data_IF_468459554619
#
_entry.id   IF_468459554619
#
_cell.length_a   1.000
_cell.length_b   1.000
_cell.length_c   1.000
_cell.angle_alpha   90.00
_cell.angle_beta   90.00
_cell.angle_gamma   90.00
#
_symmetry.space_group_name_H-M   'P 1'
#
loop_
_entity.id
_entity.type
_entity.pdbx_description
1 polymer ?
#
# COMPACT_ATOMS: atom_id res chain seq x y z
N UNK A 1 -11.21 -15.66 -57.14
CA UNK A 1 -9.76 -16.04 -56.10
C UNK A 1 -9.68 -14.86 -55.26
N UNK A 2 -9.93 -15.36 -53.80
CA UNK A 2 -9.85 -14.35 -52.22
C UNK A 2 -8.54 -13.91 -52.30
N UNK A 3 -8.33 -12.49 -52.25
CA UNK A 3 -6.52 -12.32 -51.81
C UNK A 3 -7.09 -11.91 -50.36
N UNK A 4 -6.84 -12.03 -49.23
CA UNK A 4 -6.96 -12.16 -47.90
C UNK A 4 -5.63 -10.90 -47.57
N UNK A 5 -6.19 -9.95 -46.36
CA UNK A 5 -5.24 -9.09 -45.62
C UNK A 5 -4.56 -9.76 -44.62
N UNK A 6 -3.53 -9.00 -44.51
CA UNK A 6 -2.65 -8.86 -43.17
C UNK A 6 -1.86 -7.73 -42.71
N UNK A 7 -2.38 -6.75 -42.30
CA UNK A 7 -2.03 -5.30 -42.22
C UNK A 7 -1.24 -6.28 -40.08
N UNK A 8 -0.03 -6.09 -40.64
CA UNK A 8 0.44 -6.46 -39.24
C UNK A 8 0.77 -5.08 -38.41
N UNK A 9 -0.37 -4.65 -37.47
CA UNK A 9 0.10 -3.32 -36.78
C UNK A 9 1.12 -4.31 -35.50
N UNK A 10 2.27 -3.44 -35.20
CA UNK A 10 3.12 -3.74 -34.46
C UNK A 10 2.66 -2.75 -33.29
N UNK A 11 2.41 -3.95 -32.35
CA UNK A 11 2.42 -3.18 -31.03
C UNK A 11 3.62 -2.40 -30.60
N UNK A 12 3.21 -1.19 -30.25
CA UNK A 12 4.00 -0.57 -29.17
C UNK A 12 4.26 -0.98 -27.98
N UNK A 13 5.38 -2.00 -27.61
CA UNK A 13 5.53 -2.08 -26.23
C UNK A 13 5.65 -0.85 -25.54
N UNK A 14 4.67 -0.44 -24.71
CA UNK A 14 4.72 0.74 -23.84
C UNK A 14 5.32 0.30 -22.41
N UNK A 15 6.79 1.07 -22.65
CA UNK A 15 7.12 0.44 -21.63
C UNK A 15 6.51 1.55 -20.26
N UNK A 16 6.11 0.68 -19.77
CA UNK A 16 5.53 1.01 -18.46
C UNK A 16 6.68 1.90 -17.77
N UNK A 17 7.20 2.52 -17.93
CA UNK A 17 7.80 3.86 -17.12
C UNK A 17 6.74 3.23 -15.71
N UNK A 18 7.90 2.69 -14.80
CA UNK A 18 7.44 2.76 -13.28
C UNK A 18 7.76 4.14 -12.86
N UNK A 19 7.52 5.03 -12.94
CA UNK A 19 7.34 6.46 -13.01
C UNK A 19 7.17 6.85 -11.59
N UNK A 20 8.20 6.59 -10.82
CA UNK A 20 8.61 7.62 -9.70
C UNK A 20 7.89 7.31 -8.49
N UNK A 21 7.66 6.73 -7.35
CA UNK A 21 7.19 6.41 -6.33
C UNK A 21 8.20 7.67 -5.41
N UNK A 22 7.62 8.99 -5.49
CA UNK A 22 8.14 10.42 -5.01
C UNK A 22 7.61 10.28 -3.07
N UNK A 23 7.62 9.33 -2.71
CA UNK A 23 7.77 8.92 -0.86
C UNK A 23 9.19 9.78 -0.62
N UNK A 24 9.28 10.99 -0.49
CA UNK A 24 10.11 11.64 0.60
C UNK A 24 10.57 10.95 2.20
N UNK A 25 11.67 10.21 1.59
CA UNK A 25 11.81 9.62 3.41
C UNK A 25 11.60 10.09 4.58
N UNK A 26 10.24 10.34 4.99
CA UNK A 26 10.14 11.03 6.65
C UNK A 26 9.18 11.84 6.00
N UNK A 27 8.88 12.10 4.92
CA UNK A 27 7.45 12.52 4.76
C UNK A 27 6.12 12.62 5.46
N UNK A 28 5.38 13.85 5.93
CA UNK A 28 4.18 13.35 6.62
C UNK A 28 3.35 12.74 5.67
N UNK A 29 2.36 11.45 6.01
CA UNK A 29 1.33 11.17 5.77
C UNK A 29 0.11 11.68 6.13
N UNK A 30 -0.55 12.18 4.66
CA UNK A 30 -1.81 12.79 5.23
C UNK A 30 -3.34 12.02 4.56
N UNK A 31 -4.18 12.25 5.92
CA UNK A 31 -5.00 11.79 5.02
C UNK A 31 -5.80 12.46 3.89
N UNK A 32 -7.00 11.55 3.36
CA UNK A 32 -7.74 12.32 2.15
C UNK A 32 -8.13 13.55 1.73
N UNK A 33 -8.29 14.15 3.04
CA UNK A 33 -9.27 15.61 3.19
C UNK A 33 -8.04 16.46 3.96
N UNK A 34 -6.63 15.94 4.11
CA UNK A 34 -5.86 16.39 4.89
C UNK A 34 -6.17 16.82 6.20
N UNK A 35 -6.98 16.39 7.09
CA UNK A 35 -7.05 17.44 8.31
C UNK A 35 -6.20 16.50 9.14
N UNK A 36 -5.99 15.18 9.03
CA UNK A 36 -4.98 14.40 9.67
C UNK A 36 -4.10 13.81 8.62
N UNK A 37 -2.54 14.30 9.52
CA UNK A 37 -1.34 13.75 9.37
C UNK A 37 -0.54 12.80 10.60
N UNK A 38 0.11 11.63 10.09
CA UNK A 38 1.17 11.39 11.10
C UNK A 38 2.01 11.50 10.32
N UNK A 39 3.18 11.67 11.31
CA UNK A 39 4.81 12.13 11.57
C UNK A 39 5.23 11.74 12.29
N UNK A 40 6.73 11.21 11.88
CA UNK A 40 7.28 10.56 12.85
C UNK A 40 7.42 11.55 14.28
N UNK A 41 7.77 10.65 15.46
CA UNK A 41 7.67 10.95 16.29
C UNK A 41 9.36 11.29 16.95
N UNK A 42 9.81 12.38 17.47
CA UNK A 42 11.14 12.62 18.44
C UNK A 42 11.57 11.25 19.19
N UNK A 43 11.02 10.87 19.94
CA UNK A 43 10.75 9.63 20.77
C UNK A 43 11.18 8.06 19.66
N UNK A 44 11.11 8.46 18.72
CA UNK A 44 10.79 7.12 17.55
C UNK A 44 9.35 6.87 17.60
N UNK A 45 9.34 6.37 16.54
CA UNK A 45 7.55 5.62 16.36
C UNK A 45 6.65 6.89 15.33
N UNK A 46 5.82 6.49 15.44
CA UNK A 46 4.92 7.39 14.32
C UNK A 46 3.52 7.99 15.52
N UNK A 47 2.90 9.17 14.66
CA UNK A 47 1.65 9.73 15.87
C UNK A 47 0.85 10.50 14.55
N UNK A 48 -0.25 10.44 14.38
CA UNK A 48 -1.37 11.18 14.04
C UNK A 48 -1.59 12.07 15.09
N UNK A 49 -1.67 13.39 13.95
CA UNK A 49 -2.38 14.50 14.68
C UNK A 49 -3.37 14.68 13.79
N UNK A 50 -4.18 15.73 14.38
CA UNK A 50 -5.17 16.26 13.99
C UNK A 50 -5.49 17.72 14.63
N UNK A 51 -5.57 18.73 13.95
CA UNK A 51 -6.03 20.13 14.65
C UNK A 51 -5.07 20.30 15.60
N UNK A 52 -3.50 19.65 15.96
CA UNK A 52 -2.83 19.99 16.75
C UNK A 52 -2.74 19.22 17.82
N UNK A 53 -4.12 18.76 18.10
CA UNK A 53 -3.46 17.49 19.09
C UNK A 53 -3.57 15.46 18.54
N UNK A 54 -2.65 15.21 19.71
CA UNK A 54 -2.41 13.76 19.02
C UNK A 54 -3.62 13.16 19.33
N UNK A 55 -3.74 12.45 18.06
CA UNK A 55 -4.76 11.05 18.68
C UNK A 55 -4.73 9.83 18.95
N UNK A 56 -3.38 9.54 18.35
CA UNK A 56 -2.43 8.37 18.70
C UNK A 56 -1.25 8.29 18.27
N UNK A 57 -0.51 7.00 19.32
CA UNK A 57 0.83 6.90 18.80
C UNK A 57 1.46 5.39 18.25
N UNK A 58 2.25 4.73 17.56
CA UNK A 58 2.72 3.95 17.30
C UNK A 58 3.91 3.84 17.69
N UNK A 59 4.69 2.94 18.21
CA UNK A 59 6.24 2.27 18.08
C UNK A 59 7.42 2.33 17.03
N UNK A 60 6.12 1.86 15.47
CA UNK A 60 7.07 2.18 14.41
C UNK A 60 7.31 3.17 14.12
N UNK A 61 8.32 3.36 13.34
CA UNK A 61 8.53 4.13 12.60
C UNK A 61 8.08 4.14 11.01
N UNK A 62 6.96 4.57 10.41
CA UNK A 62 6.03 4.40 8.74
C UNK A 62 7.22 4.89 8.11
N UNK A 63 7.32 4.48 7.27
CA UNK A 63 7.80 5.04 5.84
C UNK A 63 6.91 5.48 4.92
N UNK A 64 5.50 4.57 5.04
CA UNK A 64 5.09 4.47 3.89
C UNK A 64 3.33 4.02 4.70
N UNK A 65 2.49 4.79 4.19
CA UNK A 65 0.86 4.71 4.79
C UNK A 65 0.10 5.66 4.49
N UNK A 66 -1.29 4.94 5.02
CA UNK A 66 -2.17 5.99 4.37
C UNK A 66 -3.20 6.15 6.13
N UNK A 67 -3.98 7.07 6.46
CA UNK A 67 -4.63 7.41 7.27
C UNK A 67 -5.85 7.89 7.28
N UNK A 68 -7.24 7.64 7.65
CA UNK A 68 -8.69 7.49 7.70
C UNK A 68 -9.08 9.10 7.86
N UNK A 69 -9.84 9.81 7.45
CA UNK A 69 -9.97 11.13 7.42
C UNK A 69 -10.82 11.03 9.19
N UNK A 70 -11.02 10.63 9.52
CA UNK A 70 -11.52 10.13 11.28
C UNK A 70 -10.25 10.09 12.17
N UNK A 71 -9.50 9.81 11.52
CA UNK A 71 -7.90 9.24 11.75
C UNK A 71 -7.96 8.43 12.88
N UNK A 72 -8.90 7.48 13.26
CA UNK A 72 -8.89 5.86 13.91
C UNK A 72 -8.39 5.09 13.63
N UNK A 73 -8.00 4.79 12.13
CA UNK A 73 -7.34 3.84 11.54
C UNK A 73 -6.16 4.22 10.54
N UNK A 74 -5.45 3.38 10.68
CA UNK A 74 -4.26 3.81 9.83
C UNK A 74 -3.52 2.20 9.46
N UNK A 75 -3.34 2.28 8.37
CA UNK A 75 -2.42 1.31 7.38
C UNK A 75 -0.95 1.85 7.08
N UNK A 76 -0.08 0.94 7.75
CA UNK A 76 1.39 1.03 7.45
C UNK A 76 1.54 -0.04 6.61
N UNK A 77 2.30 0.95 5.74
CA UNK A 77 2.65 -0.53 4.42
C UNK A 77 3.90 -1.11 4.84
N UNK A 78 4.68 -2.19 4.14
CA UNK A 78 5.99 -2.45 3.81
C UNK A 78 6.57 -1.35 3.53
N UNK A 79 8.27 -1.27 3.82
CA UNK A 79 8.89 -0.44 3.77
C UNK A 79 9.63 -0.08 2.42
N UNK A 80 9.09 -1.29 1.13
CA UNK A 80 9.13 -1.12 -0.16
C UNK A 80 7.95 -0.39 -1.08
N UNK A 81 7.16 -0.18 0.23
CA UNK A 81 5.59 -0.08 -0.34
C UNK A 81 5.17 -1.64 -1.50
N UNK A 82 4.83 -0.80 -2.82
CA UNK A 82 4.54 -1.43 -3.71
C UNK A 82 5.85 -2.79 -4.30
N UNK A 83 6.78 -2.84 -3.55
CA UNK A 83 8.00 -3.56 -4.26
C UNK A 83 8.78 -4.39 -3.14
N UNK A 84 8.85 -5.58 -3.05
CA UNK A 84 9.49 -6.63 -2.30
C UNK A 84 10.38 -7.25 -2.68
N UNK A 85 11.25 -7.97 -1.65
CA UNK A 85 12.23 -9.34 -2.33
C UNK A 85 12.00 -9.86 -3.40
N UNK A 86 12.81 -10.13 -4.66
CA UNK A 86 12.32 -11.10 -5.72
C UNK A 86 11.95 -12.62 -4.90
N UNK A 87 12.73 -12.39 -3.58
CA UNK A 87 12.05 -13.76 -3.34
C UNK A 87 11.89 -13.71 -2.09
N UNK A 88 10.65 -13.18 -1.64
CA UNK A 88 9.83 -12.92 -0.32
C UNK A 88 9.82 -13.76 0.33
N UNK A 89 9.65 -14.05 2.29
CA UNK A 89 9.55 -14.94 3.01
C UNK A 89 8.28 -14.90 2.42
N UNK A 90 7.60 -16.34 3.04
CA UNK A 90 5.78 -16.59 2.69
C UNK A 90 5.44 -15.40 4.36
N UNK A 91 5.87 -15.69 5.39
CA UNK A 91 5.25 -14.60 6.30
C UNK A 91 5.79 -13.03 5.95
N UNK A 92 6.05 -12.39 4.42
CA UNK A 92 6.32 -11.41 4.54
C UNK A 92 4.93 -10.27 5.06
N UNK A 93 5.40 -9.37 5.97
CA UNK A 93 3.65 -8.50 6.10
C UNK A 93 3.95 -6.98 4.93
N UNK A 94 2.75 -7.52 4.07
CA UNK A 94 2.59 -6.28 3.13
C UNK A 94 2.00 -5.18 3.82
N UNK A 95 0.98 -5.12 4.62
CA UNK A 95 0.70 -3.75 5.72
C UNK A 95 0.05 -4.59 6.75
N UNK A 96 0.45 -3.48 7.57
CA UNK A 96 0.01 -3.56 9.38
C UNK A 96 -1.52 -2.51 9.25
N UNK A 97 -2.60 -2.76 10.29
CA UNK A 97 -3.43 -1.99 10.19
C UNK A 97 -3.62 -1.58 11.49
N UNK A 98 -3.98 -0.47 12.21
CA UNK A 98 -4.12 -0.19 13.56
C UNK A 98 -5.02 0.74 13.86
N UNK A 99 -6.36 0.71 14.58
CA UNK A 99 -6.90 1.55 15.84
C UNK A 99 -6.24 1.96 16.67
N UNK A 100 -6.39 3.15 16.84
CA UNK A 100 -5.82 3.95 17.81
C UNK A 100 -4.83 3.84 18.20
N UNK A 101 -4.16 3.54 17.39
CA UNK A 101 -2.87 3.18 18.22
C UNK A 101 -2.22 1.23 18.45
N UNK A 102 -3.55 0.69 18.60
CA UNK A 102 -3.20 -0.60 18.81
C UNK A 102 -3.23 -1.35 17.19
N UNK A 103 -2.76 -2.34 16.90
CA UNK A 103 -2.42 -3.25 15.84
C UNK A 103 -3.79 -4.34 16.28
N UNK A 104 -4.39 -4.06 14.98
CA UNK A 104 -6.05 -5.04 14.51
C UNK A 104 -5.76 -6.57 14.03
N UNK A 105 -5.05 -6.18 12.98
CA UNK A 105 -4.32 -6.89 11.69
C UNK A 105 -3.05 -6.99 10.89
N UNK A 106 -2.37 -8.03 10.84
CA UNK A 106 -1.32 -7.72 9.70
C UNK A 106 -1.71 -8.37 8.58
N UNK A 107 -1.56 -8.08 7.16
CA UNK A 107 -1.96 -8.76 5.95
C UNK A 107 -0.27 -9.42 5.30
N UNK A 108 -0.70 -10.61 5.69
CA UNK A 108 0.76 -11.41 5.05
C UNK A 108 0.73 -11.61 3.40
N UNK A 109 2.03 -11.38 2.78
CA UNK A 109 1.80 -11.92 1.06
C UNK A 109 0.80 -12.75 0.63
N UNK A 110 0.92 -14.00 1.31
CA UNK A 110 -0.19 -15.14 0.81
C UNK A 110 -1.46 -14.71 0.67
N UNK A 111 -2.26 -13.70 1.80
CA UNK A 111 -3.45 -13.15 1.66
C UNK A 111 -3.72 -12.38 0.48
N UNK A 112 -3.04 -12.51 -0.33
CA UNK A 112 -3.15 -11.11 -1.38
C UNK A 112 -2.44 -11.56 -2.89
N UNK A 113 -1.55 -12.52 -2.57
CA UNK A 113 -0.37 -12.86 -3.57
C UNK A 113 -0.28 -14.90 -3.31
N UNK A 114 -1.48 -15.57 -3.71
CA UNK A 114 -1.73 -17.30 -3.32
C UNK A 114 -0.43 -17.74 -4.05
N UNK A 115 0.23 -17.06 -5.09
CA UNK A 115 1.23 -17.90 -5.59
C UNK A 115 2.45 -16.82 -6.42
N UNK A 116 3.80 -17.08 -5.88
CA UNK A 116 5.16 -16.23 -6.16
C UNK A 116 4.99 -15.75 -7.84
N UNK A 117 4.72 -17.20 -8.69
CA UNK A 117 4.70 -16.73 -10.23
C UNK A 117 3.48 -15.85 -10.38
N UNK A 118 2.35 -15.16 -9.71
CA UNK A 118 1.70 -13.73 -10.01
C UNK A 118 2.16 -12.93 -9.49
N UNK A 119 3.41 -12.69 -9.15
CA UNK A 119 4.32 -11.12 -8.92
C UNK A 119 4.99 -11.13 -10.53
N UNK A 120 4.79 -9.32 -10.43
CA UNK A 120 5.72 -8.70 -11.36
C UNK A 120 7.01 -8.69 -11.39
N UNK A 121 8.29 -9.42 -11.92
CA UNK A 121 9.25 -8.97 -11.52
C UNK A 121 10.02 -8.20 -12.53
N UNK A 122 10.46 -6.90 -11.56
CA UNK A 122 11.47 -6.13 -12.09
C UNK A 122 13.07 -6.30 -11.51
N UNK A 123 13.97 -5.53 -12.26
CA UNK A 123 15.27 -5.75 -12.17
C UNK A 123 16.04 -6.17 -10.73
N UNK A 124 15.61 -5.57 -9.74
CA UNK A 124 15.65 -5.56 -8.14
C UNK A 124 14.66 -6.01 -7.53
N UNK A 125 13.81 -6.35 -7.76
CA UNK A 125 12.02 -6.37 -7.18
C UNK A 125 10.91 -7.11 -7.43
N UNK A 126 10.30 -7.68 -6.40
CA UNK A 126 9.08 -7.85 -7.04
C UNK A 126 7.89 -7.14 -6.66
N UNK A 127 7.21 -6.24 -7.99
CA UNK A 127 5.84 -5.75 -7.52
C UNK A 127 4.78 -6.63 -7.28
N UNK A 128 4.17 -6.30 -6.45
CA UNK A 128 2.59 -7.05 -5.82
C UNK A 128 1.50 -6.57 -6.18
N UNK A 129 1.24 -5.25 -6.16
CA UNK A 129 0.60 -4.33 -7.28
C UNK A 129 0.24 -2.79 -6.09
N UNK A 130 -0.77 -2.19 -5.92
CA UNK A 130 -0.58 -0.80 -4.71
C UNK A 130 -1.41 -0.57 -4.10
N UNK A 131 -1.37 -0.09 -3.12
CA UNK A 131 -2.59 0.38 -1.92
C UNK A 131 -3.01 1.75 -2.03
N UNK A 132 -4.51 1.66 -2.56
CA UNK A 132 -5.14 2.40 -2.59
C UNK A 132 -5.68 3.58 -1.70
N UNK A 133 -5.50 2.98 -0.63
CA UNK A 133 -5.89 4.21 0.65
C UNK A 133 -7.15 3.55 1.29
N UNK A 134 -8.02 4.52 1.82
CA UNK A 134 -9.13 4.53 2.73
C UNK A 134 -9.91 4.78 1.28
N UNK A 135 -10.86 4.05 1.25
CA UNK A 135 -11.96 4.43 0.75
C UNK A 135 -13.39 4.48 0.83
N UNK A 136 -13.70 4.18 2.60
CA UNK A 136 -14.44 4.52 3.47
C UNK A 136 -13.84 4.63 4.81
N UNK A 137 -14.57 5.10 5.57
CA UNK A 137 -14.07 5.23 7.05
C UNK A 137 -12.97 4.05 7.42
N UNK A 138 -13.68 2.79 7.06
CA UNK A 138 -12.74 1.58 7.99
C UNK A 138 -12.42 0.78 6.64
N UNK A 139 -12.63 0.90 5.78
CA UNK A 139 -12.26 0.04 4.71
C UNK A 139 -11.10 0.74 4.02
N UNK A 140 -10.42 -0.37 3.93
CA UNK A 140 -9.29 -0.10 3.50
C UNK A 140 -8.87 -0.96 2.03
N UNK A 141 -8.44 -0.11 0.52
CA UNK A 141 -8.51 -1.28 -0.80
C UNK A 141 -6.69 -1.04 -0.99
N UNK A 142 -6.30 -2.58 -1.60
CA UNK A 142 -5.34 -2.76 -2.08
C UNK A 142 -5.65 -2.92 -3.44
N UNK A 143 -5.00 -3.02 -4.58
CA UNK A 143 -5.32 -3.40 -6.05
C UNK A 143 -3.48 -4.56 -6.40
N UNK A 144 -3.88 -5.67 -6.64
CA UNK A 144 -3.03 -6.92 -6.91
C UNK A 144 -2.54 -6.24 -8.44
N UNK A 145 -1.28 -6.51 -8.90
CA UNK A 145 -0.62 -5.97 -9.98
C UNK A 145 -1.60 -7.18 -11.03
N UNK A 146 -2.66 -8.16 -10.99
CA UNK A 146 -3.84 -8.55 -12.01
C UNK A 146 -5.26 -7.95 -11.45
N UNK A 147 -4.69 -6.42 -11.16
CA UNK A 147 -6.01 -5.41 -10.97
C UNK A 147 -7.10 -6.43 -10.44
N UNK A 148 -7.37 -7.27 -9.54
CA UNK A 148 -8.00 -7.56 -8.44
C UNK A 148 -8.47 -6.83 -7.28
N UNK A 149 -9.24 -6.35 -6.78
CA UNK A 149 -9.10 -5.20 -5.74
C UNK A 149 -9.46 -6.35 -4.92
N UNK A 150 -8.74 -5.77 -3.33
CA UNK A 150 -8.98 -6.71 -1.86
C UNK A 150 -9.49 -5.33 -1.37
N UNK A 151 -10.37 -5.41 -0.71
CA UNK A 151 -10.91 -4.48 0.53
C UNK A 151 -11.33 -5.20 1.71
N UNK A 152 -10.49 -4.21 2.78
CA UNK A 152 -10.24 -4.73 4.11
C UNK A 152 -11.08 -3.86 4.93
N UNK A 153 -12.31 -4.61 5.74
CA UNK A 153 -13.10 -4.18 6.31
C UNK A 153 -12.73 -3.94 7.96
N UNK A 154 -12.26 -3.25 8.37
CA UNK A 154 -11.18 -2.89 9.36
C UNK A 154 -12.20 -3.49 11.12
N UNK A 155 -13.35 -2.66 10.67
CA UNK A 155 -14.31 -3.65 11.93
C UNK A 155 -14.29 -4.68 12.49
N UNK A 156 -14.25 -5.20 11.32
CA UNK A 156 -14.02 -6.54 11.82
C UNK A 156 -12.88 -7.32 12.23
N UNK A 157 -12.32 -6.84 12.89
CA UNK A 157 -10.84 -6.77 13.77
C UNK A 157 -10.63 -6.45 14.80
N UNK A 158 -12.23 -5.81 15.49
CA UNK A 158 -11.99 -4.73 16.43
C UNK A 158 -11.91 -5.39 18.11
#
# INVERSE_FOLDING_TARGET
MKALLLLVLSLSHGAVLADAFRGQRNAPVYSADKTVKVVAASSGGSRAIKRGKVLWSIKEQVRYGYVSDDGHYFAALYDGANLIPQNPPNDLVLARFFRDGRQIKAVQLPEVIQSKSQLELTASHAYWGDALGFTAPATFTLRRVDRKLFHFDLRRYE
#
